data_IF_198708636598
#
_entry.id   IF_198708636598
#
_cell.length_a   1.000
_cell.length_b   1.000
_cell.length_c   1.000
_cell.angle_alpha   90.00
_cell.angle_beta   90.00
_cell.angle_gamma   90.00
#
_symmetry.space_group_name_H-M   'P 1'
#
loop_
_entity.id
_entity.type
_entity.pdbx_description
1 polymer ?
#
# COMPACT_ATOMS: atom_id res chain seq x y z
N UNK A 1 -31.35 16.54 -3.48
CA UNK A 1 -31.50 17.14 -2.07
C UNK A 1 -30.84 15.65 -1.55
N UNK A 2 -30.46 15.73 0.01
CA UNK A 2 -29.91 14.53 0.64
C UNK A 2 -29.80 14.12 1.76
N UNK A 3 -30.50 12.82 2.51
CA UNK A 3 -30.70 13.03 4.03
C UNK A 3 -29.87 12.08 4.63
N UNK A 4 -29.39 12.29 5.38
CA UNK A 4 -28.61 11.18 6.50
C UNK A 4 -28.80 11.14 7.59
N UNK A 5 -29.81 11.63 8.47
CA UNK A 5 -30.71 11.14 9.92
C UNK A 5 -31.31 10.02 9.69
N UNK A 6 -31.06 9.21 10.84
CA UNK A 6 -31.90 7.77 10.96
C UNK A 6 -33.52 8.38 10.69
N UNK A 7 -33.85 6.94 10.22
CA UNK A 7 -35.61 7.06 10.17
C UNK A 7 -36.00 5.55 10.59
N UNK A 8 -37.05 6.26 11.50
CA UNK A 8 -37.90 5.03 12.04
C UNK A 8 -39.34 5.30 11.95
N UNK A 9 -40.19 4.19 11.48
CA UNK A 9 -41.63 4.81 11.09
C UNK A 9 -42.04 3.01 10.75
N UNK A 10 -43.41 3.64 10.95
CA UNK A 10 -43.82 2.03 11.14
C UNK A 10 -44.71 1.78 9.64
N UNK A 11 -44.80 2.65 8.69
CA UNK A 11 -45.30 2.68 7.61
C UNK A 11 -44.61 2.92 6.27
N UNK A 12 -45.23 2.88 5.30
CA UNK A 12 -44.13 3.50 4.13
C UNK A 12 -42.44 4.24 4.50
N UNK A 13 -41.58 3.89 5.05
CA UNK A 13 -40.58 4.25 5.64
C UNK A 13 -39.01 4.19 4.66
N UNK A 14 -38.92 5.62 4.75
CA UNK A 14 -38.04 5.84 3.15
C UNK A 14 -36.92 6.40 3.61
N UNK A 15 -35.99 6.66 3.75
CA UNK A 15 -34.54 7.17 4.13
C UNK A 15 -34.65 8.59 3.19
N UNK A 16 -35.03 9.06 2.69
CA UNK A 16 -35.23 10.12 1.93
C UNK A 16 -36.99 10.67 1.88
N UNK A 17 -37.98 10.08 1.52
CA UNK A 17 -39.69 9.98 1.67
C UNK A 17 -39.68 8.81 1.89
N UNK A 18 -40.69 9.09 2.71
CA UNK A 18 -41.83 7.84 2.83
C UNK A 18 -42.48 7.22 1.35
N UNK A 19 -43.28 8.41 1.00
CA UNK A 19 -44.11 8.15 -0.09
C UNK A 19 -43.51 8.91 -1.37
N UNK A 20 -43.62 8.51 -2.57
CA UNK A 20 -43.28 9.46 -3.82
C UNK A 20 -44.56 9.59 -4.80
N UNK A 21 -44.64 10.09 -5.34
CA UNK A 21 -45.76 10.18 -6.09
C UNK A 21 -45.20 10.83 -7.48
N UNK A 22 -44.62 11.38 -7.70
CA UNK A 22 -43.67 12.24 -8.68
C UNK A 22 -42.29 12.17 -9.13
N UNK A 23 -41.58 13.01 -9.29
CA UNK A 23 -40.31 13.11 -9.36
C UNK A 23 -39.65 13.44 -8.66
N UNK A 24 -38.28 12.51 -8.08
CA UNK A 24 -36.90 12.30 -7.48
C UNK A 24 -35.77 12.23 -8.02
N UNK A 25 -34.92 13.72 -8.60
CA UNK A 25 -33.59 13.16 -9.20
C UNK A 25 -32.81 13.89 -8.50
N UNK A 26 -31.31 13.54 -8.91
CA UNK A 26 -30.31 14.20 -8.31
C UNK A 26 -30.41 14.38 -6.56
N UNK A 27 -30.78 12.82 -5.70
CA UNK A 27 -30.98 12.85 -4.43
C UNK A 27 -30.10 11.35 -3.56
N UNK A 28 -29.80 11.54 -2.52
CA UNK A 28 -29.70 10.42 -1.75
C UNK A 28 -29.97 10.40 -0.47
N UNK A 29 -29.91 8.69 0.24
CA UNK A 29 -29.88 8.51 1.78
C UNK A 29 -28.36 8.17 2.05
N UNK A 30 -28.39 8.20 3.41
CA UNK A 30 -27.41 7.33 3.99
C UNK A 30 -27.76 7.31 5.54
N UNK A 31 -28.85 7.60 5.79
CA UNK A 31 -29.12 7.37 7.57
C UNK A 31 -29.73 6.02 7.64
N UNK A 32 -29.90 5.14 8.63
CA UNK A 32 -30.40 3.91 8.68
C UNK A 32 -32.08 4.31 8.69
N UNK A 33 -32.38 3.47 8.16
CA UNK A 33 -34.01 2.82 7.67
C UNK A 33 -34.13 1.65 8.87
N UNK A 34 -35.45 2.31 9.78
CA UNK A 34 -35.86 1.11 10.57
C UNK A 34 -37.38 1.28 10.10
N UNK A 35 -37.98 0.02 10.12
CA UNK A 35 -39.79 -0.11 9.57
C UNK A 35 -39.78 -1.54 9.89
N UNK A 36 -41.29 -1.73 10.34
CA UNK A 36 -42.07 -3.14 10.63
C UNK A 36 -42.49 -3.70 9.37
N UNK A 37 -42.33 -2.47 8.30
CA UNK A 37 -43.37 -3.29 7.53
C UNK A 37 -42.51 -3.57 6.19
N UNK A 38 -43.20 -4.23 4.84
CA UNK A 38 -42.35 -4.53 3.98
C UNK A 38 -41.93 -3.25 3.08
N UNK A 39 -42.88 -2.52 3.75
CA UNK A 39 -42.84 -1.32 2.88
C UNK A 39 -41.58 0.17 3.29
N UNK A 40 -40.22 -0.52 3.20
CA UNK A 40 -39.28 -0.02 3.87
C UNK A 40 -38.02 0.15 2.78
N UNK A 41 -37.64 1.18 2.39
CA UNK A 41 -36.67 1.72 1.16
C UNK A 41 -35.72 2.13 1.79
N UNK A 42 -34.46 2.12 1.71
CA UNK A 42 -32.88 3.02 1.84
C UNK A 42 -33.46 4.24 1.26
N UNK A 43 -34.15 4.62 0.17
CA UNK A 43 -34.28 5.83 -0.33
C UNK A 43 -35.48 6.13 -0.14
N UNK A 44 -36.50 5.39 -0.81
CA UNK A 44 -38.34 5.79 -0.64
C UNK A 44 -38.71 4.45 -0.32
N UNK A 45 -39.65 4.57 0.39
CA UNK A 45 -40.76 3.43 1.17
C UNK A 45 -41.75 2.87 0.57
N UNK A 46 -42.55 3.60 -0.04
CA UNK A 46 -43.55 3.35 -1.41
C UNK A 46 -43.82 4.56 -2.48
N UNK A 47 -43.08 4.21 -4.10
CA UNK A 47 -42.96 4.83 -5.05
C UNK A 47 -44.01 4.47 -5.86
N UNK A 48 -44.96 5.88 -6.78
CA UNK A 48 -45.92 5.65 -7.70
C UNK A 48 -45.40 6.61 -8.64
N UNK A 49 -44.04 7.31 -8.20
CA UNK A 49 -43.50 8.35 -9.19
C UNK A 49 -41.94 7.88 -10.15
N UNK A 50 -41.52 8.85 -10.42
CA UNK A 50 -40.57 8.63 -11.37
C UNK A 50 -39.10 8.69 -9.65
N UNK A 51 -38.22 7.64 -10.53
CA UNK A 51 -36.82 8.21 -9.61
C UNK A 51 -35.46 7.70 -10.71
N UNK A 52 -34.41 9.11 -10.30
CA UNK A 52 -33.32 9.10 -11.86
C UNK A 52 -32.24 9.48 -10.65
N UNK A 53 -31.23 9.18 -11.30
CA UNK A 53 -29.85 9.63 -10.42
C UNK A 53 -30.04 9.54 -9.07
N UNK A 54 -30.12 8.69 -8.31
CA UNK A 54 -30.58 8.88 -7.09
C UNK A 54 -30.19 7.44 -6.57
N UNK A 55 -29.35 8.09 -5.25
CA UNK A 55 -28.59 7.04 -4.41
C UNK A 55 -29.19 6.33 -3.00
N UNK A 56 -28.62 5.02 -2.30
CA UNK A 56 -28.46 5.07 -0.86
C UNK A 56 -27.92 4.37 -0.44
N UNK A 57 -26.88 4.54 0.70
CA UNK A 57 -25.90 3.69 1.18
C UNK A 57 -26.50 2.52 1.64
N UNK A 58 -25.92 1.33 1.74
CA UNK A 58 -26.35 0.23 1.66
C UNK A 58 -25.50 -0.58 2.82
N UNK A 59 -24.65 0.20 3.40
CA UNK A 59 -23.76 -0.18 4.25
C UNK A 59 -24.27 0.41 5.92
N UNK A 60 -25.02 1.64 5.57
CA UNK A 60 -25.45 2.26 7.02
C UNK A 60 -26.70 2.08 7.17
N UNK A 61 -27.91 1.71 5.40
CA UNK A 61 -29.14 1.90 5.69
C UNK A 61 -30.33 1.01 6.43
N UNK A 62 -29.22 0.04 6.63
CA UNK A 62 -29.97 -1.35 7.25
C UNK A 62 -30.05 -2.11 5.97
N UNK A 63 -30.64 -1.35 4.97
CA UNK A 63 -31.50 -2.53 3.65
C UNK A 63 -30.86 -2.59 2.46
N UNK A 64 -30.89 -2.98 1.89
CA UNK A 64 -30.29 -3.16 0.25
C UNK A 64 -31.62 -2.98 -0.76
N UNK A 65 -33.03 -3.08 -0.39
CA UNK A 65 -34.01 -2.26 -1.02
C UNK A 65 -33.35 -0.83 -1.36
N UNK A 66 -33.37 -0.03 -2.20
CA UNK A 66 -33.27 1.25 -2.60
C UNK A 66 -35.14 1.57 -2.24
N UNK A 67 -36.52 0.70 -2.69
CA UNK A 67 -37.49 1.13 -2.62
C UNK A 67 -38.21 -0.11 -1.88
N UNK A 68 -38.97 0.50 -1.09
CA UNK A 68 -39.94 -0.84 -0.24
C UNK A 68 -40.85 -1.38 -1.05
N UNK A 69 -41.52 -0.83 -1.38
CA UNK A 69 -42.94 -0.80 -2.23
C UNK A 69 -43.04 0.14 -3.99
N UNK A 70 -43.81 -0.74 -4.86
CA UNK A 70 -43.64 -0.13 -6.30
C UNK A 70 -43.11 0.06 -7.10
N UNK A 71 -42.93 0.97 -7.65
CA UNK A 71 -41.88 0.97 -9.29
C UNK A 71 -40.20 0.73 -8.52
N UNK A 72 -39.87 -0.04 -8.05
CA UNK A 72 -38.68 -0.38 -7.81
C UNK A 72 -37.15 0.26 -8.74
N UNK A 73 -37.47 1.21 -10.18
CA UNK A 73 -36.42 1.42 -10.75
C UNK A 73 -36.23 2.79 -10.40
N UNK A 74 -34.39 2.90 -10.81
CA UNK A 74 -34.36 4.53 -10.45
C UNK A 74 -33.19 4.77 -9.21
N UNK A 75 -33.20 3.78 -8.36
CA UNK A 75 -32.33 3.99 -7.34
C UNK A 75 -31.43 3.29 -7.20
N UNK A 76 -30.00 3.94 -7.17
CA UNK A 76 -29.02 2.86 -7.22
C UNK A 76 -28.79 2.62 -5.51
N UNK A 77 -28.21 1.24 -5.38
CA UNK A 77 -27.73 0.70 -4.35
C UNK A 77 -26.47 0.69 -3.67
N UNK A 78 -25.14 1.50 -3.27
CA UNK A 78 -23.94 1.63 -2.86
C UNK A 78 -23.64 1.65 -1.67
N UNK A 79 -22.44 0.67 -1.45
CA UNK A 79 -21.90 0.28 0.03
C UNK A 79 -21.16 1.81 0.39
N UNK A 80 -20.71 2.11 1.37
CA UNK A 80 -19.95 3.29 1.89
C UNK A 80 -18.58 3.33 0.78
N UNK A 81 -17.86 2.28 0.91
CA UNK A 81 -16.82 2.05 -0.10
C UNK A 81 -16.92 1.97 -1.72
N UNK A 82 -18.43 1.37 -2.36
CA UNK A 82 -18.47 1.56 -3.64
C UNK A 82 -18.71 3.30 -4.03
N UNK A 83 -19.33 3.99 -3.32
CA UNK A 83 -19.41 5.15 -3.30
C UNK A 83 -18.21 5.89 -3.69
N UNK A 84 -17.24 5.38 -3.24
CA UNK A 84 -15.72 6.17 -3.45
C UNK A 84 -15.07 6.42 -5.07
N UNK A 85 -15.88 5.43 -5.81
CA UNK A 85 -15.27 4.72 -6.88
C UNK A 85 -16.76 4.79 -8.37
N UNK A 86 -17.46 4.72 -7.82
CA UNK A 86 -19.03 4.50 -8.60
C UNK A 86 -20.07 5.39 -8.21
N UNK A 87 -19.76 6.69 -7.24
CA UNK A 87 -20.67 7.45 -6.72
C UNK A 87 -21.22 8.91 -7.59
N UNK A 88 -22.43 9.24 -7.63
CA UNK A 88 -22.86 10.36 -8.45
C UNK A 88 -21.82 11.44 -8.57
N UNK A 89 -20.85 11.51 -8.23
CA UNK A 89 -19.75 12.71 -8.67
C UNK A 89 -18.05 12.57 -8.85
N UNK A 90 -18.31 10.89 -8.97
CA UNK A 90 -16.95 10.00 -9.92
C UNK A 90 -17.40 10.42 -11.52
N UNK A 91 -15.80 10.51 -11.77
CA UNK A 91 -16.24 10.88 -13.78
C UNK A 91 -16.61 9.32 -14.19
N UNK A 92 -17.13 10.00 -15.29
CA UNK A 92 -17.64 8.75 -15.97
C UNK A 92 -18.90 7.78 -15.40
N UNK A 93 -19.58 8.16 -13.88
CA UNK A 93 -20.44 7.41 -13.11
C UNK A 93 -21.67 7.42 -14.24
N UNK A 94 -22.41 6.45 -14.71
CA UNK A 94 -23.81 6.34 -15.21
C UNK A 94 -24.91 7.01 -14.91
N UNK A 95 -24.99 7.09 -13.73
CA UNK A 95 -26.40 8.05 -12.80
C UNK A 95 -25.73 9.35 -12.12
N UNK A 96 -24.82 10.28 -12.96
CA UNK A 96 -24.14 11.28 -12.61
C UNK A 96 -25.51 12.32 -11.46
N UNK A 97 -24.96 12.96 -10.77
CA UNK A 97 -25.84 14.50 -10.58
C UNK A 97 -26.26 15.42 -11.75
N UNK A 98 -26.94 15.57 -12.02
CA UNK A 98 -27.54 16.54 -13.59
C UNK A 98 -26.78 18.00 -13.72
N UNK A 99 -26.93 18.53 -12.20
CA UNK A 99 -26.21 19.95 -11.90
C UNK A 99 -24.87 19.35 -11.14
N UNK A 100 -23.73 19.07 -11.36
CA UNK A 100 -22.70 18.98 -10.84
C UNK A 100 -22.07 19.95 -9.92
N UNK A 101 -22.46 21.42 -10.23
CA UNK A 101 -22.22 23.07 -9.78
C UNK A 101 -23.00 22.73 -8.38
N UNK A 102 -24.21 22.06 -7.93
CA UNK A 102 -24.97 22.16 -6.50
C UNK A 102 -24.53 21.40 -5.34
N UNK A 103 -23.11 20.78 -6.32
CA UNK A 103 -22.35 19.69 -5.13
C UNK A 103 -21.13 20.02 -5.01
N UNK A 104 -20.48 20.42 -3.81
CA UNK A 104 -19.14 19.88 -3.10
C UNK A 104 -18.68 18.36 -3.04
N UNK A 105 -17.82 17.93 -3.96
CA UNK A 105 -17.32 17.26 -3.85
C UNK A 105 -16.76 16.90 -2.76
N UNK A 106 -16.81 15.20 -1.92
CA UNK A 106 -16.06 15.07 -1.24
C UNK A 106 -16.53 13.48 -0.78
N UNK A 107 -15.47 12.84 0.17
CA UNK A 107 -15.94 11.27 0.75
C UNK A 107 -16.28 11.19 1.55
N UNK A 108 -17.32 10.58 1.69
CA UNK A 108 -17.98 9.29 0.75
C UNK A 108 -18.84 10.42 0.07
N UNK A 109 -19.22 11.01 0.49
CA UNK A 109 -20.78 12.01 0.35
C UNK A 109 -20.83 13.22 -0.19
N UNK A 110 -21.12 13.64 -1.23
CA UNK A 110 -20.92 15.03 -2.13
C UNK A 110 -21.98 15.60 -1.23
N UNK A 111 -21.89 17.27 -0.72
CA UNK A 111 -22.62 18.05 0.16
C UNK A 111 -23.61 19.25 -0.89
N UNK A 112 -24.25 19.74 -0.50
CA UNK A 112 -24.65 20.96 -1.39
C UNK A 112 -24.02 22.31 -1.06
N UNK A 113 -23.43 22.67 -2.20
CA UNK A 113 -22.97 23.89 -2.68
C UNK A 113 -23.68 25.31 -1.85
N UNK A 114 -24.92 25.19 -2.04
CA UNK A 114 -25.84 26.36 -1.36
C UNK A 114 -25.92 26.82 0.24
N UNK A 115 -25.04 25.78 0.60
CA UNK A 115 -25.46 25.24 2.13
C UNK A 115 -23.94 25.74 2.90
N UNK A 116 -24.01 26.27 4.04
CA UNK A 116 -22.18 26.29 4.93
C UNK A 116 -21.40 25.28 5.04
N UNK A 117 -20.98 25.12 4.78
CA UNK A 117 -19.89 23.84 4.78
C UNK A 117 -17.97 24.14 4.91
N UNK A 118 -17.64 23.46 5.60
CA UNK A 118 -16.49 22.79 5.86
C UNK A 118 -15.92 21.53 4.87
N UNK A 119 -14.72 22.27 4.01
CA UNK A 119 -14.04 20.81 3.66
C UNK A 119 -13.02 20.39 4.68
N UNK A 120 -12.62 19.01 4.66
CA UNK A 120 -11.50 18.88 5.82
C UNK A 120 -11.10 17.67 4.96
N UNK A 121 -9.35 18.12 4.66
CA UNK A 121 -8.49 17.90 3.63
C UNK A 121 -7.12 17.10 4.33
N UNK A 122 -7.03 16.05 3.96
CA UNK A 122 -5.55 15.51 4.45
C UNK A 122 -5.06 14.57 3.27
N UNK A 123 -3.47 13.60 3.49
CA UNK A 123 -3.30 13.46 3.42
C UNK A 123 -2.87 11.69 3.74
N UNK A 124 -3.13 10.82 3.16
CA UNK A 124 -2.19 9.40 3.97
C UNK A 124 -1.40 8.86 3.91
N UNK A 125 -0.24 8.24 4.18
CA UNK A 125 0.76 7.37 3.60
C UNK A 125 0.98 5.62 3.77
N UNK A 126 0.42 5.17 3.30
CA UNK A 126 0.93 3.28 3.26
C UNK A 126 2.33 3.17 2.70
N UNK A 127 2.81 2.19 3.77
CA UNK A 127 4.05 1.08 3.05
C UNK A 127 3.89 -0.11 2.46
N UNK A 128 4.04 -0.14 1.16
CA UNK A 128 3.97 -1.76 0.51
C UNK A 128 4.05 -2.58 1.64
N UNK A 129 3.15 -3.49 1.78
CA UNK A 129 3.30 -4.92 2.69
C UNK A 129 2.38 -4.46 4.03
N UNK A 130 2.06 -3.30 4.21
CA UNK A 130 1.59 -3.06 5.61
C UNK A 130 -0.08 -2.68 5.21
N UNK A 131 -0.65 -3.03 6.13
CA UNK A 131 -2.68 -2.58 6.14
C UNK A 131 -2.41 -1.07 6.79
N UNK A 132 -1.69 -0.76 7.57
CA UNK A 132 -1.40 0.24 7.95
C UNK A 132 -1.69 1.20 7.69
N UNK A 133 -2.20 2.77 7.64
CA UNK A 133 -1.21 3.87 6.73
C UNK A 133 -2.25 4.71 8.13
N UNK A 134 -0.68 6.08 7.69
CA UNK A 134 -0.80 6.95 8.74
C UNK A 134 -1.62 8.71 8.25
N UNK A 135 -1.90 9.57 8.88
CA UNK A 135 -2.83 10.14 8.43
C UNK A 135 -1.98 11.95 8.76
N UNK A 136 -1.81 12.62 7.88
CA UNK A 136 -0.93 14.19 7.94
C UNK A 136 -1.59 15.35 7.56
N UNK A 137 -1.19 15.81 7.68
CA UNK A 137 -1.44 17.19 6.75
C UNK A 137 -2.97 17.97 7.13
N UNK A 138 -3.73 17.62 8.20
CA UNK A 138 -4.88 17.98 8.55
C UNK A 138 -5.43 19.66 7.96
N UNK A 139 -6.16 20.14 7.23
CA UNK A 139 -6.78 21.33 6.62
C UNK A 139 -8.12 21.35 7.04
N UNK A 140 -8.79 22.41 7.09
CA UNK A 140 -10.10 22.76 7.64
C UNK A 140 -10.64 23.92 6.53
N UNK A 141 -11.65 24.23 5.65
CA UNK A 141 -11.42 24.97 4.79
C UNK A 141 -13.35 25.42 4.94
N UNK A 142 -13.69 26.54 4.76
CA UNK A 142 -14.85 26.92 4.55
C UNK A 142 -15.35 27.11 3.47
N UNK A 143 -16.15 27.20 3.00
CA UNK A 143 -17.24 27.61 1.29
C UNK A 143 -16.15 28.79 0.46
N UNK A 144 -15.18 29.63 1.50
CA UNK A 144 -14.51 31.25 0.65
C UNK A 144 -13.14 30.83 1.22
N UNK A 145 -12.77 29.43 1.19
CA UNK A 145 -11.54 29.06 1.02
C UNK A 145 -10.79 29.54 2.26
N UNK A 146 -11.63 30.33 3.50
CA UNK A 146 -10.98 30.41 4.74
C UNK A 146 -10.52 29.57 5.61
N UNK A 147 -9.50 29.63 6.30
CA UNK A 147 -9.47 28.20 7.57
C UNK A 147 -10.28 28.20 8.94
N UNK A 148 -11.35 27.17 9.15
CA UNK A 148 -12.01 27.01 10.12
C UNK A 148 -11.73 25.99 10.83
N UNK A 149 -10.74 25.57 11.06
CA UNK A 149 -9.99 24.58 12.27
C UNK A 149 -10.35 24.75 13.80
N UNK A 150 -10.96 26.13 14.22
CA UNK A 150 -11.69 26.64 15.32
C UNK A 150 -13.18 26.27 14.92
N UNK A 151 -13.60 25.96 14.15
CA UNK A 151 -15.58 26.06 14.21
C UNK A 151 -15.15 24.31 14.01
N UNK A 152 -14.53 23.67 14.02
CA UNK A 152 -15.02 21.66 14.05
C UNK A 152 -14.34 20.82 14.91
N UNK A 153 -15.15 20.67 15.73
CA UNK A 153 -14.45 19.05 16.81
C UNK A 153 -14.08 18.34 16.18
N UNK A 154 -13.18 17.67 16.91
CA UNK A 154 -12.35 16.71 16.06
C UNK A 154 -12.26 15.64 16.92
N UNK A 155 -12.66 15.39 18.11
CA UNK A 155 -12.51 14.28 19.21
C UNK A 155 -12.36 13.03 18.68
N UNK A 156 -13.65 12.88 17.94
CA UNK A 156 -14.04 11.51 17.09
C UNK A 156 -13.66 11.50 16.02
N UNK A 157 -12.90 12.53 15.42
CA UNK A 157 -12.57 12.39 14.10
C UNK A 157 -11.69 10.67 13.49
N UNK A 158 -12.37 10.29 12.57
CA UNK A 158 -11.43 9.03 12.14
C UNK A 158 -11.31 8.76 10.49
N UNK A 159 -10.39 8.16 10.42
CA UNK A 159 -10.08 8.28 9.19
C UNK A 159 -9.95 7.01 8.18
N UNK A 160 -10.22 6.12 7.09
CA UNK A 160 -10.32 4.93 6.43
C UNK A 160 -9.81 5.19 5.21
N UNK A 161 -8.98 3.92 4.92
CA UNK A 161 -8.20 3.98 3.33
C UNK A 161 -9.00 2.59 2.94
N UNK A 162 -10.22 2.69 2.38
CA UNK A 162 -10.44 1.01 2.11
C UNK A 162 -10.05 0.62 0.64
N UNK A 163 -9.68 1.58 -0.53
CA UNK A 163 -9.38 1.50 -1.64
C UNK A 163 -8.32 0.35 -1.16
N UNK A 164 -7.02 0.74 -0.34
CA UNK A 164 -5.60 -0.23 -0.95
C UNK A 164 -5.58 -1.05 0.56
N UNK A 165 -4.60 -1.90 0.52
CA UNK A 165 -4.43 -3.54 1.15
C UNK A 165 -2.97 -3.19 0.92
N UNK A 166 -2.36 -4.03 1.82
CA UNK A 166 -0.89 -4.60 1.97
C UNK A 166 -0.57 -4.88 0.73
N UNK A 167 -1.08 -5.18 -0.13
CA UNK A 167 -1.00 -5.89 -1.51
C UNK A 167 -1.03 -4.43 -2.81
N UNK A 168 -0.97 -3.67 -2.32
CA UNK A 168 -1.47 -2.59 -3.70
C UNK A 168 -0.20 -1.97 -4.17
N UNK A 169 0.08 -2.39 -5.21
CA UNK A 169 1.28 -1.60 -5.67
C UNK A 169 1.83 -0.53 -5.37
N UNK A 170 3.25 -0.10 -4.81
CA UNK A 170 4.12 1.17 -4.72
C UNK A 170 3.81 2.31 -5.89
N UNK A 171 3.35 3.20 -5.48
CA UNK A 171 2.44 4.34 -6.28
C UNK A 171 1.16 4.59 -6.61
N UNK A 172 0.63 3.37 -5.98
CA UNK A 172 -1.05 3.12 -5.93
C UNK A 172 -1.38 4.50 -5.46
N UNK A 173 -2.30 5.10 -5.70
CA UNK A 173 -3.35 6.10 -4.88
C UNK A 173 -4.81 5.64 -4.32
N UNK A 174 -5.67 5.77 -3.41
CA UNK A 174 -6.99 5.29 -3.00
C UNK A 174 -7.38 6.72 -2.53
N UNK A 175 -8.63 7.05 -2.74
CA UNK A 175 -9.52 7.62 -2.14
C UNK A 175 -9.82 7.55 -0.28
N UNK A 176 -9.21 7.89 0.17
CA UNK A 176 -9.98 8.54 1.79
C UNK A 176 -11.18 9.05 2.11
N UNK A 177 -11.63 8.47 3.11
CA UNK A 177 -12.85 8.88 3.69
C UNK A 177 -12.54 9.04 5.22
N UNK A 178 -13.29 10.37 5.38
CA UNK A 178 -13.45 10.80 7.25
C UNK A 178 -15.20 10.47 7.76
N UNK A 179 -14.80 10.44 9.64
CA UNK A 179 -16.47 10.31 9.80
C UNK A 179 -16.17 10.88 11.42
N UNK A 180 -16.76 11.42 12.16
CA UNK A 180 -17.17 11.96 13.12
C UNK A 180 -16.57 13.11 13.78
N UNK A 181 -16.13 14.08 12.90
CA UNK A 181 -15.80 15.51 13.48
C UNK A 181 -17.37 16.44 12.75
N UNK A 182 -18.02 16.94 13.55
CA UNK A 182 -18.90 18.17 13.92
C UNK A 182 -18.34 19.71 13.91
N UNK A 183 -19.30 20.50 13.14
CA UNK A 183 -19.25 21.86 13.26
C UNK A 183 -20.68 22.19 13.36
N UNK A 184 -21.01 22.70 14.14
CA UNK A 184 -22.47 23.78 14.61
C UNK A 184 -22.95 24.53 13.41
N UNK A 185 -23.98 23.96 12.58
CA UNK A 185 -24.40 25.27 11.59
C UNK A 185 -23.83 24.87 10.49
N UNK A 186 -23.07 24.00 9.94
CA UNK A 186 -22.05 23.61 8.72
C UNK A 186 -22.61 21.97 8.37
N UNK A 187 -21.96 21.80 7.36
CA UNK A 187 -21.83 20.79 6.47
C UNK A 187 -20.73 20.02 6.97
N UNK A 188 -20.49 18.46 6.83
CA UNK A 188 -18.70 18.75 6.98
C UNK A 188 -18.52 17.31 5.70
N UNK A 189 -17.57 17.61 4.64
CA UNK A 189 -17.04 16.82 3.29
C UNK A 189 -15.69 16.49 3.49
N UNK A 190 -15.32 15.54 3.24
CA UNK A 190 -13.57 15.12 3.68
C UNK A 190 -13.16 14.99 1.75
N UNK A 191 -11.65 15.24 2.05
CA UNK A 191 -11.01 15.42 0.52
C UNK A 191 -9.55 14.75 0.96
N UNK A 192 -9.57 13.27 1.07
CA UNK A 192 -8.18 12.93 1.33
C UNK A 192 -7.68 11.69 0.42
N UNK A 193 -6.61 11.31 0.08
CA UNK A 193 -5.90 10.30 -0.74
C UNK A 193 -4.86 9.51 0.24
N UNK A 194 -4.99 8.37 -0.01
CA UNK A 194 -3.77 7.62 0.67
C UNK A 194 -2.93 7.04 -0.45
N UNK A 195 -1.55 7.11 -0.38
CA UNK A 195 -0.39 6.82 -1.55
C UNK A 195 0.38 5.75 -0.86
N UNK A 196 0.45 4.55 -1.57
CA UNK A 196 1.42 3.36 -0.89
C UNK A 196 3.01 3.69 -1.51
N UNK A 197 3.59 3.92 -0.54
CA UNK A 197 5.45 4.23 -0.78
C UNK A 197 5.85 2.52 -1.25
N UNK A 198 6.85 2.61 -1.65
CA UNK A 198 8.26 1.74 -1.82
C UNK A 198 8.32 0.88 -0.12
N UNK A 199 8.40 -0.11 0.13
CA UNK A 199 9.05 -0.92 1.26
C UNK A 199 10.69 -0.91 1.33
N UNK A 200 11.12 -0.98 2.39
CA UNK A 200 12.40 -0.72 2.21
C UNK A 200 13.24 -2.56 1.75
N UNK A 201 13.87 -2.36 1.42
CA UNK A 201 14.65 -3.94 0.64
C UNK A 201 16.01 -4.07 1.27
N UNK A 202 16.28 -4.56 1.69
CA UNK A 202 18.06 -5.22 2.20
C UNK A 202 18.29 -6.40 1.08
N UNK A 203 19.33 -6.43 0.45
CA UNK A 203 20.59 -7.45 0.19
C UNK A 203 21.69 -6.93 0.51
N UNK A 204 22.14 -7.97 0.98
CA UNK A 204 23.36 -8.64 1.70
C UNK A 204 24.38 -9.50 0.90
N UNK A 205 25.30 -9.39 0.65
CA UNK A 205 26.30 -10.19 0.09
C UNK A 205 26.84 -10.91 1.37
N UNK A 206 27.38 -12.40 0.88
CA UNK A 206 27.11 -13.32 1.92
C UNK A 206 29.09 -12.95 2.11
N UNK A 207 29.67 -13.34 3.08
CA UNK A 207 31.48 -13.28 3.54
C UNK A 207 31.60 -14.50 2.34
N UNK A 208 32.65 -14.69 1.65
CA UNK A 208 33.27 -16.01 1.15
C UNK A 208 34.73 -16.13 1.40
N UNK A 209 35.08 -17.60 1.50
CA UNK A 209 36.42 -17.38 1.02
C UNK A 209 37.00 -18.07 0.20
N UNK A 210 38.35 -18.42 -0.42
CA UNK A 210 39.40 -18.78 -1.48
C UNK A 210 40.34 -18.78 -0.88
N UNK A 211 40.85 -20.17 -1.62
CA UNK A 211 42.24 -20.38 -1.55
C UNK A 211 43.58 -19.18 -2.28
N UNK A 212 44.61 -18.82 -2.16
CA UNK A 212 45.53 -18.12 -2.91
C UNK A 212 45.91 -18.77 -4.43
N UNK A 213 45.90 -18.05 -5.15
CA UNK A 213 46.24 -19.23 -6.50
C UNK A 213 44.76 -19.60 -7.63
N UNK A 214 43.48 -18.95 -6.80
CA UNK A 214 42.37 -19.76 -7.60
C UNK A 214 41.61 -18.46 -7.72
N UNK A 215 40.81 -18.69 -8.63
CA UNK A 215 40.00 -17.73 -9.03
C UNK A 215 38.67 -17.62 -7.99
N UNK A 216 38.19 -16.49 -7.85
CA UNK A 216 37.07 -16.40 -6.85
C UNK A 216 36.51 -16.53 -7.93
N UNK A 217 34.83 -17.61 -6.94
CA UNK A 217 33.68 -18.01 -7.35
C UNK A 217 32.47 -17.47 -6.75
N UNK A 218 31.59 -16.73 -6.88
CA UNK A 218 30.66 -16.26 -6.49
C UNK A 218 29.20 -16.59 -7.59
N UNK A 219 28.12 -16.90 -6.77
CA UNK A 219 26.73 -17.48 -7.39
C UNK A 219 25.56 -16.79 -6.90
N UNK A 220 24.27 -17.25 -7.18
CA UNK A 220 23.07 -16.57 -7.05
C UNK A 220 22.85 -16.96 -5.60
N UNK A 221 23.66 -17.99 -4.50
CA UNK A 221 23.45 -18.27 -3.31
C UNK A 221 24.06 -17.57 -2.62
N UNK A 222 24.72 -16.96 -2.92
CA UNK A 222 26.13 -15.42 -2.31
C UNK A 222 25.51 -14.26 -1.60
N UNK A 223 23.95 -14.16 -1.76
CA UNK A 223 23.47 -13.18 -0.58
C UNK A 223 22.16 -14.06 0.29
N UNK A 224 21.81 -12.91 0.96
CA UNK A 224 20.64 -12.80 1.53
C UNK A 224 19.45 -11.72 1.50
N UNK A 225 18.26 -11.65 1.62
CA UNK A 225 17.51 -10.78 1.38
C UNK A 225 16.85 -10.06 2.90
N UNK A 226 16.21 -9.32 3.09
CA UNK A 226 15.52 -8.71 4.40
C UNK A 226 14.49 -7.80 3.90
N UNK A 227 13.09 -7.90 4.34
CA UNK A 227 12.00 -6.88 4.17
C UNK A 227 11.07 -7.48 2.85
N UNK A 228 11.29 -8.64 2.38
CA UNK A 228 10.41 -9.17 1.42
C UNK A 228 8.89 -9.52 2.04
N UNK A 229 7.88 -8.60 1.71
CA UNK A 229 6.03 -9.39 1.56
C UNK A 229 5.70 -9.98 0.56
N UNK A 230 4.47 -10.39 1.27
CA UNK A 230 3.58 -10.94 0.10
C UNK A 230 4.02 -11.70 -1.31
N UNK A 231 5.39 -12.98 -0.78
CA UNK A 231 5.45 -13.88 -1.49
C UNK A 231 6.31 -13.24 -2.51
N UNK A 232 6.82 -11.88 -2.51
CA UNK A 232 7.98 -11.52 -3.98
C UNK A 232 9.07 -12.01 -3.60
N UNK A 233 10.34 -12.40 -4.43
CA UNK A 233 11.48 -12.99 -3.92
C UNK A 233 12.30 -11.91 -5.23
N UNK A 234 13.64 -12.21 -4.58
CA UNK A 234 15.25 -12.23 -5.72
C UNK A 234 15.65 -13.20 -6.12
N UNK A 235 15.25 -13.44 -7.23
CA UNK A 235 15.61 -14.92 -7.69
C UNK A 235 17.20 -14.73 -8.29
N UNK A 236 17.65 -13.66 -8.49
CA UNK A 236 19.64 -13.33 -8.24
C UNK A 236 20.25 -11.92 -8.56
N UNK A 237 21.39 -11.76 -7.93
CA UNK A 237 22.02 -10.79 -7.54
C UNK A 237 23.24 -10.71 -8.48
N UNK A 238 23.58 -9.52 -9.02
CA UNK A 238 25.25 -9.33 -9.69
C UNK A 238 26.23 -9.69 -8.46
N UNK A 239 26.75 -10.18 -8.56
CA UNK A 239 27.87 -10.24 -7.25
C UNK A 239 29.33 -10.01 -7.98
N UNK A 240 30.42 -9.30 -7.54
CA UNK A 240 31.32 -9.24 -7.96
C UNK A 240 32.44 -8.87 -6.92
N UNK A 241 33.90 -9.19 -7.07
CA UNK A 241 34.83 -8.92 -6.62
C UNK A 241 36.13 -8.47 -7.31
N UNK A 242 37.12 -7.78 -6.62
CA UNK A 242 38.34 -7.38 -7.01
C UNK A 242 39.19 -8.34 -7.18
N UNK A 243 38.98 -9.00 -6.36
CA UNK A 243 39.98 -10.53 -6.22
C UNK A 243 40.09 -11.29 -7.40
N UNK A 244 41.28 -11.82 -7.87
CA UNK A 244 41.31 -12.98 -8.73
C UNK A 244 42.47 -14.05 -8.39
N UNK A 245 42.89 -15.15 -8.89
CA UNK A 245 43.90 -15.82 -8.55
C UNK A 245 45.27 -15.01 -8.45
N UNK A 246 45.29 -14.21 -8.71
CA UNK A 246 46.37 -13.55 -8.76
C UNK A 246 46.77 -12.30 -7.17
N UNK A 247 45.77 -12.32 -6.93
CA UNK A 247 45.27 -11.68 -5.56
C UNK A 247 46.06 -12.14 -4.40
N UNK A 248 46.86 -11.33 -3.37
CA UNK A 248 47.29 -11.77 -2.30
C UNK A 248 46.20 -12.07 -1.31
N UNK A 249 47.15 -12.98 -0.38
CA UNK A 249 45.96 -13.01 0.84
C UNK A 249 45.54 -11.43 1.67
N UNK A 250 44.68 -11.81 1.61
CA UNK A 250 43.48 -10.86 2.54
C UNK A 250 42.33 -10.87 2.69
N UNK A 251 41.87 -9.59 2.54
CA UNK A 251 40.02 -9.26 1.92
C UNK A 251 40.17 -8.69 1.16
N UNK A 252 38.67 -8.88 0.12
CA UNK A 252 38.26 -7.98 -0.84
C UNK A 252 36.57 -7.83 -0.24
N UNK A 253 35.92 -6.50 -1.07
CA UNK A 253 34.96 -6.62 -0.79
C UNK A 253 34.33 -7.30 -1.99
N UNK A 254 32.63 -8.06 -1.17
CA UNK A 254 31.60 -8.77 -2.45
C UNK A 254 30.88 -7.50 -2.67
N UNK A 255 31.15 -6.51 -3.83
CA UNK A 255 29.53 -5.56 -4.13
C UNK A 255 28.66 -6.79 -4.72
N UNK A 256 27.43 -5.80 -4.18
CA UNK A 256 26.34 -6.54 -5.00
C UNK A 256 25.03 -4.96 -5.76
N UNK A 257 24.31 -5.87 -6.48
CA UNK A 257 23.90 -4.69 -7.69
C UNK A 257 22.77 -5.95 -8.48
N UNK A 258 22.07 -4.57 -9.14
CA UNK A 258 20.95 -5.60 -10.47
C UNK A 258 20.35 -6.78 -10.02
N UNK A 259 19.41 -6.44 -8.39
CA UNK A 259 18.76 -7.31 -8.25
C UNK A 259 17.72 -7.83 -9.04
N UNK A 260 17.17 -8.88 -9.51
CA UNK A 260 16.24 -9.13 -10.05
C UNK A 260 15.04 -9.88 -9.80
N UNK A 261 14.10 -10.38 -10.09
CA UNK A 261 12.67 -11.04 -9.60
C UNK A 261 11.19 -10.53 -9.60
N UNK A 262 10.40 -11.03 -9.34
CA UNK A 262 9.01 -10.30 -9.04
C UNK A 262 8.57 -9.66 -8.01
N UNK A 263 8.15 -8.26 -8.40
CA UNK A 263 7.21 -7.84 -7.01
C UNK A 263 8.70 -6.13 -6.83
N UNK A 264 9.84 -6.28 -7.46
CA UNK A 264 10.91 -5.79 -6.90
C UNK A 264 10.93 -3.89 -7.42
N UNK A 265 9.52 -4.24 -8.00
CA UNK A 265 9.43 -2.70 -8.25
C UNK A 265 8.47 -1.61 -7.42
N UNK A 266 8.56 -3.04 -6.07
CA UNK A 266 7.71 -1.91 -5.25
C UNK A 266 8.33 -1.55 -3.77
N UNK A 267 10.11 -1.75 -4.28
CA UNK A 267 10.89 -1.67 -2.77
C UNK A 267 12.25 -0.55 -3.55
N UNK A 268 12.03 0.01 -2.12
CA UNK A 268 13.69 0.67 -2.27
C UNK A 268 14.65 -0.51 -2.20
N UNK A 269 15.74 -0.71 -2.65
CA UNK A 269 16.54 -1.64 -2.70
C UNK A 269 18.06 -0.93 -2.28
N UNK A 270 18.20 -1.23 -1.12
CA UNK A 270 19.61 -0.87 -0.25
C UNK A 270 20.67 -2.42 -0.78
N UNK A 271 21.81 -1.89 -1.01
CA UNK A 271 22.70 -3.47 -1.19
C UNK A 271 24.04 -2.84 -0.11
N UNK A 272 24.03 -3.97 0.58
CA UNK A 272 25.54 -3.97 1.78
C UNK A 272 26.61 -5.02 1.03
N UNK A 273 27.32 -4.42 1.09
CA UNK A 273 28.63 -5.51 0.57
C UNK A 273 28.77 -6.93 1.62
N UNK A 274 29.84 -7.70 1.51
CA UNK A 274 30.34 -8.64 1.86
C UNK A 274 31.61 -8.74 2.00
N UNK A 275 32.48 -9.75 2.14
CA UNK A 275 33.59 -9.90 2.33
C UNK A 275 34.50 -11.22 1.68
N UNK A 276 35.33 -11.16 0.21
CA UNK A 276 35.47 -12.04 0.33
C UNK A 276 37.05 -12.36 0.84
N UNK A 277 37.64 -13.76 1.69
CA UNK A 277 38.48 -13.65 2.17
C UNK A 277 39.69 -14.64 1.10
N UNK A 278 40.95 -14.02 1.05
CA UNK A 278 41.93 -15.07 0.30
C UNK A 278 42.72 -15.47 1.15
N UNK A 279 42.58 -16.75 1.99
CA UNK A 279 43.96 -17.48 2.76
C UNK A 279 44.93 -17.86 2.01
N UNK A 280 45.86 -18.63 2.34
CA UNK A 280 46.88 -19.51 2.19
C UNK A 280 46.89 -20.57 1.27
N UNK A 281 47.74 -20.51 0.57
CA UNK A 281 47.64 -21.79 0.00
C UNK A 281 48.53 -22.83 0.82
N UNK A 282 48.24 -24.21 0.70
CA UNK A 282 49.07 -25.55 1.81
C UNK A 282 50.54 -25.31 0.87
N UNK A 283 51.51 -25.30 1.08
CA UNK A 283 52.82 -25.63 0.90
C UNK A 283 53.88 -26.41 2.27
N UNK A 284 53.75 -27.56 1.34
CA UNK A 284 54.94 -28.76 2.46
C UNK A 284 56.20 -28.77 1.25
N UNK A 285 56.99 -28.32 2.31
CA UNK A 285 58.97 -28.90 2.50
C UNK A 285 58.95 -30.04 2.81
N UNK A 286 59.72 -30.81 1.99
CA UNK A 286 59.36 -32.67 2.39
C UNK A 286 61.35 -32.52 2.49
N UNK A 287 62.03 -32.65 2.93
CA UNK A 287 63.51 -33.31 3.45
C UNK A 287 63.25 -34.39 2.90
N UNK A 288 64.18 -34.65 1.92
CA UNK A 288 64.73 -36.01 0.98
C UNK A 288 65.51 -37.15 1.94
N UNK A 289 65.58 -38.18 1.72
CA UNK A 289 66.39 -39.30 1.94
C UNK A 289 67.55 -38.98 1.84
N UNK A 290 68.78 -39.01 2.52
CA UNK A 290 69.87 -39.04 1.40
C UNK A 290 70.72 -40.32 2.04
N UNK A 291 71.94 -40.77 1.75
CA UNK A 291 72.56 -41.52 1.96
C UNK A 291 74.18 -41.17 2.13
N UNK A 292 74.93 -41.61 3.28
CA UNK A 292 76.38 -41.05 3.69
C UNK A 292 77.01 -42.70 3.96
N UNK A 293 78.59 -42.42 3.58
CA UNK A 293 79.65 -43.14 4.10
C UNK A 293 79.96 -42.85 5.59
N UNK A 294 80.22 -43.92 6.66
CA UNK A 294 80.38 -43.78 7.81
C UNK A 294 81.52 -43.27 8.32
N UNK A 295 82.02 -42.27 9.09
CA UNK A 295 83.16 -41.16 9.27
C UNK A 295 83.39 -39.90 8.20
N UNK A 296 82.27 -39.84 7.69
CA UNK A 296 82.27 -38.70 6.73
C UNK A 296 81.21 -37.67 7.00
N UNK A 297 80.91 -36.30 6.54
CA UNK A 297 80.49 -35.81 6.88
C UNK A 297 79.47 -35.41 5.69
N UNK A 298 77.88 -35.96 5.90
CA UNK A 298 76.94 -35.44 4.35
C UNK A 298 77.00 -34.38 3.65
N UNK A 299 77.14 -34.57 2.72
CA UNK A 299 76.77 -33.02 2.19
C UNK A 299 75.49 -32.88 1.34
N UNK A 300 74.81 -32.33 2.23
CA UNK A 300 73.48 -31.18 2.07
C UNK A 300 73.59 -30.34 1.02
N UNK A 301 72.60 -29.97 0.07
CA UNK A 301 72.86 -28.80 -0.69
C UNK A 301 71.07 -28.03 -0.90
N UNK A 302 70.73 -27.44 -1.62
CA UNK A 302 69.67 -27.29 -2.14
C UNK A 302 68.88 -28.05 -2.99
N UNK A 303 69.21 -29.14 -3.67
CA UNK A 303 68.24 -30.14 -3.81
C UNK A 303 67.95 -31.27 -3.15
N UNK A 304 67.98 -31.11 -1.72
CA UNK A 304 67.79 -32.08 -0.80
C UNK A 304 66.36 -31.94 -0.30
N UNK A 305 65.75 -31.22 -0.86
CA UNK A 305 64.36 -31.12 -0.63
C UNK A 305 63.52 -31.12 -1.84
N UNK A 306 62.08 -31.49 -1.22
CA UNK A 306 61.07 -31.43 -2.23
C UNK A 306 60.15 -30.30 -2.28
N UNK A 307 59.50 -29.58 -2.68
CA UNK A 307 58.00 -29.05 -2.57
C UNK A 307 56.64 -29.49 -3.24
N UNK A 308 55.88 -29.12 -2.59
CA UNK A 308 54.64 -29.33 -2.81
C UNK A 308 53.42 -28.62 -2.87
N UNK A 309 52.31 -28.04 -3.53
CA UNK A 309 51.61 -27.35 -3.37
C UNK A 309 52.09 -25.48 -3.52
N UNK A 310 53.07 -25.07 -4.77
CA UNK A 310 53.39 -24.03 -4.84
C UNK A 310 52.51 -23.71 -6.45
N UNK A 311 51.49 -22.63 -5.65
CA UNK A 311 50.95 -22.09 -6.61
C UNK A 311 51.00 -20.71 -7.11
N UNK A 312 50.87 -20.28 -7.82
CA UNK A 312 51.12 -18.83 -9.06
C UNK A 312 53.30 -19.31 -9.49
#
# INVERSE_FOLDING_TARGET
>A
AYATGNVTGNNNTGGLAGRNNDTISGAYATGRVTGSDYDTGGLVGNNFGTISNAYFDTSTSGTTASIGKGNMSGGKGLTTVQWLTEGPMVSGSPYRFTDPGAWVSGSPYPILSALPHIVISSTGAQTYGQSAFSVSSLTFTDQNSKNASSLVETSNLKWYSPLLSSTSNAGTTGAMYGTGAMAKGYQITYQATDTVSKAALGITALNQTGIYGQNPSLNNTDFKTSGLVNGDAVTGVSLSTTASNLSNTGSYAITASNARGPGLSNYTITYHNGTYTITPAALAITALNQTGTYGQNPSLNNTDFKTSGLVN
#
